data_IF_804340858319
#
_entry.id   IF_804340858319
#
_cell.length_a   1.000
_cell.length_b   1.000
_cell.length_c   1.000
_cell.angle_alpha   90.00
_cell.angle_beta   90.00
_cell.angle_gamma   90.00
#
_symmetry.space_group_name_H-M   'P 1'
#
loop_
_entity.id
_entity.type
_entity.pdbx_description
1 polymer ?
#
# COMPACT_ATOMS: atom_id res chain seq x y z
N UNK A 1 24.27 6.66 2.06
CA UNK A 1 23.01 6.10 2.05
C UNK A 1 21.89 6.79 2.01
N UNK A 2 21.83 7.37 0.46
CA UNK A 2 21.19 8.67 -0.10
C UNK A 2 19.52 9.02 0.03
N UNK A 3 19.07 7.45 -0.19
CA UNK A 3 17.65 7.59 -0.58
C UNK A 3 17.31 6.82 0.56
N UNK A 4 16.60 8.55 1.43
CA UNK A 4 15.88 8.88 2.50
C UNK A 4 14.36 9.49 2.12
N UNK A 5 13.37 8.68 2.15
CA UNK A 5 11.59 8.99 2.42
C UNK A 5 11.76 9.79 2.87
N UNK A 6 10.93 11.02 3.09
CA UNK A 6 10.07 11.96 4.03
C UNK A 6 9.02 11.02 4.74
N UNK A 7 8.84 10.91 6.56
CA UNK A 7 8.05 10.23 6.87
C UNK A 7 7.48 8.59 6.82
N UNK A 8 8.88 7.70 6.34
CA UNK A 8 8.88 6.55 6.22
C UNK A 8 9.51 6.35 7.44
N UNK A 9 9.12 5.00 8.09
CA UNK A 9 9.77 3.95 9.06
C UNK A 9 10.35 3.21 8.25
N UNK A 10 11.32 2.60 9.63
CA UNK A 10 12.07 1.75 9.50
C UNK A 10 12.08 0.31 8.35
N UNK A 11 10.90 0.15 8.75
CA UNK A 11 9.88 -1.51 8.09
C UNK A 11 10.06 -1.07 6.81
N UNK A 12 9.86 0.23 6.26
CA UNK A 12 9.53 0.94 4.69
C UNK A 12 10.92 0.99 3.81
N UNK A 13 11.86 1.15 4.90
CA UNK A 13 13.31 2.11 4.10
C UNK A 13 13.64 0.81 3.25
N UNK A 14 13.83 1.80 1.99
CA UNK A 14 14.58 0.97 0.66
C UNK A 14 13.80 0.22 -0.19
N UNK A 15 12.37 -0.02 -0.09
CA UNK A 15 11.35 -0.89 -1.14
C UNK A 15 11.32 -0.43 -1.83
N UNK A 16 11.70 -1.89 -3.12
CA UNK A 16 11.46 -1.88 -4.03
C UNK A 16 11.67 -3.37 -4.43
N UNK A 17 10.93 -3.25 -5.98
CA UNK A 17 9.98 -4.39 -5.79
C UNK A 17 10.52 -4.84 -7.41
N UNK A 18 11.42 -5.73 -8.04
CA UNK A 18 10.85 -6.51 -9.53
C UNK A 18 9.42 -6.99 -10.31
N UNK A 19 8.61 -6.08 -10.79
CA UNK A 19 7.30 -6.61 -11.13
C UNK A 19 7.64 -7.67 -12.53
N UNK A 20 8.25 -8.21 -12.53
CA UNK A 20 8.30 -9.08 -13.96
C UNK A 20 7.39 -10.50 -14.30
N UNK A 21 7.12 -10.51 -13.25
CA UNK A 21 6.38 -12.08 -13.30
C UNK A 21 4.86 -12.09 -12.16
N UNK A 22 4.12 -13.20 -12.93
CA UNK A 22 2.96 -12.77 -12.43
C UNK A 22 2.78 -12.92 -10.95
N UNK A 23 3.49 -14.19 -10.28
CA UNK A 23 3.96 -14.13 -8.90
C UNK A 23 4.28 -12.74 -8.39
N UNK A 24 5.40 -12.39 -8.78
CA UNK A 24 6.21 -10.90 -8.50
C UNK A 24 5.19 -10.08 -8.20
N UNK A 25 4.15 -9.47 -9.35
CA UNK A 25 3.10 -8.70 -9.19
C UNK A 25 2.39 -8.87 -8.32
N UNK A 26 1.73 -10.38 -8.21
CA UNK A 26 0.79 -10.40 -6.90
C UNK A 26 1.38 -10.78 -5.41
N UNK A 27 2.71 -10.92 -5.26
CA UNK A 27 3.15 -10.83 -3.98
C UNK A 27 3.45 -9.01 -3.85
N UNK A 28 3.90 -8.31 -4.94
CA UNK A 28 3.91 -6.50 -4.60
C UNK A 28 2.52 -6.15 -4.44
N UNK A 29 1.64 -6.66 -4.80
CA UNK A 29 0.44 -6.39 -4.31
C UNK A 29 -0.24 -6.93 -2.90
N UNK A 30 0.21 -7.98 -2.50
CA UNK A 30 -0.22 -8.60 -0.91
C UNK A 30 0.45 -7.60 0.12
N UNK A 31 1.91 -7.38 -0.33
CA UNK A 31 2.91 -6.38 0.27
C UNK A 31 2.01 -5.63 1.23
N UNK A 32 0.75 -4.75 0.32
CA UNK A 32 -0.16 -3.82 0.87
C UNK A 32 -1.04 -3.78 1.75
N UNK A 33 -1.26 -5.11 2.01
CA UNK A 33 -2.37 -5.44 2.82
C UNK A 33 -1.71 -5.82 3.94
N UNK A 34 -1.18 -5.99 4.58
CA UNK A 34 -0.35 -6.45 5.39
C UNK A 34 -0.25 -5.79 7.11
N UNK A 35 -0.32 -6.15 7.80
CA UNK A 35 -0.60 -6.07 9.56
C UNK A 35 0.42 -4.39 9.12
N UNK A 36 1.63 -4.90 8.98
CA UNK A 36 2.71 -3.67 8.86
C UNK A 36 3.12 -3.95 7.38
N UNK A 37 2.99 -3.15 6.53
CA UNK A 37 3.41 -3.35 5.09
C UNK A 37 4.74 -2.51 4.99
N UNK A 38 5.17 -3.49 4.25
CA UNK A 38 6.83 -3.28 3.73
C UNK A 38 6.80 -1.96 3.10
N UNK A 39 5.41 -1.07 2.18
CA UNK A 39 5.51 -0.19 1.59
C UNK A 39 3.81 0.58 1.61
N UNK A 40 3.88 1.59 2.62
CA UNK A 40 2.55 2.38 2.80
C UNK A 40 2.08 3.38 1.89
N UNK A 41 0.91 3.22 1.26
CA UNK A 41 0.32 4.30 0.26
C UNK A 41 -0.26 5.18 1.26
N UNK A 42 -0.02 5.28 2.91
CA UNK A 42 -0.38 6.33 3.77
C UNK A 42 0.15 7.42 3.99
N UNK A 43 1.72 7.24 3.32
CA UNK A 43 2.55 8.27 3.78
C UNK A 43 2.28 9.96 3.19
N UNK A 44 1.65 10.55 3.88
CA UNK A 44 1.48 12.01 3.74
C UNK A 44 2.51 13.06 3.37
N UNK A 45 3.74 12.95 4.02
CA UNK A 45 4.69 13.32 3.48
C UNK A 45 5.12 12.67 1.67
N UNK A 46 4.93 11.76 1.33
CA UNK A 46 5.75 11.33 -0.05
C UNK A 46 4.61 10.44 -0.68
N UNK A 47 3.89 11.50 -1.11
CA UNK A 47 2.28 11.04 -1.73
C UNK A 47 2.59 10.44 -3.45
N UNK A 48 1.55 9.18 -3.03
CA UNK A 48 1.85 8.42 -4.78
C UNK A 48 0.44 9.29 -5.72
N UNK A 49 0.54 10.11 -6.62
CA UNK A 49 -0.34 10.85 -7.22
C UNK A 49 -1.08 9.45 -8.28
N UNK A 50 -2.35 9.31 -8.56
CA UNK A 50 -3.40 8.63 -9.32
C UNK A 50 -4.30 9.73 -9.44
N UNK A 51 -4.97 8.60 -10.91
CA UNK A 51 -6.39 9.28 -11.22
C UNK A 51 -7.36 9.01 -10.25
N UNK A 52 -8.13 10.40 -9.41
CA UNK A 52 -9.04 9.93 -8.28
C UNK A 52 -10.18 9.98 -8.84
N UNK A 53 -11.32 9.05 -8.84
CA UNK A 53 -12.68 8.99 -9.10
C UNK A 53 -13.54 9.16 -7.74
N UNK A 54 -14.69 9.70 -8.36
CA UNK A 54 -15.88 9.03 -7.25
C UNK A 54 -16.69 7.84 -7.22
N UNK A 55 -16.15 6.92 -6.68
CA UNK A 55 -16.90 6.29 -5.98
C UNK A 55 -18.03 5.88 -4.98
N UNK A 56 -18.84 5.20 -4.92
CA UNK A 56 -19.45 4.98 -3.74
C UNK A 56 -18.45 4.51 -2.53
N UNK A 57 -19.11 4.48 -0.83
CA UNK A 57 -18.03 4.36 0.16
C UNK A 57 -17.99 2.60 -0.58
N UNK A 58 -17.22 1.41 0.19
CA UNK A 58 -17.20 0.18 -0.07
C UNK A 58 -18.50 -0.34 0.84
N UNK A 59 -19.81 -0.87 0.56
CA UNK A 59 -20.63 -1.57 1.41
C UNK A 59 -20.51 -2.94 1.58
N UNK A 60 -20.46 -3.94 2.88
CA UNK A 60 -20.82 -4.62 3.31
C UNK A 60 -22.35 -5.58 3.37
N UNK A 61 -22.88 -6.45 2.73
CA UNK A 61 -23.89 -6.98 2.78
C UNK A 61 -23.46 -8.35 3.55
N UNK A 62 -24.87 -8.77 3.86
CA UNK A 62 -25.56 -10.00 4.18
C UNK A 62 -23.89 -10.45 5.61
N UNK A 63 -24.36 -9.63 6.66
CA UNK A 63 -23.33 -9.81 7.85
C UNK A 63 -21.44 -9.77 7.79
N UNK A 64 -21.52 -8.95 6.75
CA UNK A 64 -20.40 -8.84 6.94
C UNK A 64 -20.14 -7.48 7.89
N UNK A 65 -18.88 -7.65 8.36
CA UNK A 65 -18.73 -6.89 10.09
C UNK A 65 -17.70 -6.44 9.32
N UNK A 66 -17.43 -4.73 9.56
CA UNK A 66 -16.34 -4.06 9.49
C UNK A 66 -15.90 -3.72 10.55
N UNK A 67 -14.63 -4.13 11.38
CA UNK A 67 -14.26 -3.78 12.54
C UNK A 67 -13.38 -2.83 12.81
N UNK A 68 -12.73 -2.11 13.58
CA UNK A 68 -11.74 -1.91 13.92
C UNK A 68 -10.37 -3.04 14.15
#
# INVERSE_FOLDING_TARGET
DDNRVPGETPYEHGYWRDVGTLDAYYEAHMDLVKDRPAFSLDNREWPVYTYNDALPPAKFCAGGFAGE
#
